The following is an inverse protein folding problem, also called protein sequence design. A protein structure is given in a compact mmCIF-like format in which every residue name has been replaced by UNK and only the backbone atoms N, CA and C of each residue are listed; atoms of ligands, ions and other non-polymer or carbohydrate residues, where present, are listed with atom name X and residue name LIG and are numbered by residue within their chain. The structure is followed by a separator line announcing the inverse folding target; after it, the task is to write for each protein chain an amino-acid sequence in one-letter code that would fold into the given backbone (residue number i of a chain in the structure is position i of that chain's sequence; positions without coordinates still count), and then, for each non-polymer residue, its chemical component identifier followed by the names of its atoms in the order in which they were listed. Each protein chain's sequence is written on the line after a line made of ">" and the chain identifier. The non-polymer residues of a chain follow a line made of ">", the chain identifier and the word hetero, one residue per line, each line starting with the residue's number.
data_IF_139107696074
#
_entry.id   IF_139107696074
#
_cell.length_a   1.000
_cell.length_b   1.000
_cell.length_c   1.000
_cell.angle_alpha   90.00
_cell.angle_beta   90.00
_cell.angle_gamma   90.00
#
_symmetry.space_group_name_H-M   'P 1'
#
loop_
_entity.id
_entity.type
_entity.pdbx_description
1 polymer ?
#
# COMPACT_ATOMS: atom_id res chain seq x y z
N UNK A 1 18.00 16.41 5.87
CA UNK A 1 18.00 15.86 4.87
C UNK A 1 17.33 15.49 4.01
N UNK A 2 16.36 16.60 3.43
CA UNK A 2 15.32 15.86 2.51
C UNK A 2 15.50 14.51 1.48
N UNK A 3 17.01 14.94 1.49
CA UNK A 3 17.37 13.39 0.04
C UNK A 3 17.22 12.28 0.75
N UNK A 4 17.36 11.59 1.84
CA UNK A 4 17.53 10.73 2.79
C UNK A 4 15.87 10.17 2.75
N UNK A 5 14.85 11.23 3.22
CA UNK A 5 13.47 11.07 3.37
C UNK A 5 12.54 10.68 2.00
N UNK A 6 13.19 11.43 0.86
CA UNK A 6 12.38 11.13 0.20
C UNK A 6 12.64 9.48 -0.49
N UNK A 7 13.93 9.08 -0.38
CA UNK A 7 13.96 7.69 -0.58
C UNK A 7 13.43 6.95 0.44
N UNK A 8 12.85 7.24 1.06
CA UNK A 8 12.15 6.06 2.36
C UNK A 8 10.56 5.51 1.72
N UNK A 9 10.33 6.16 0.88
CA UNK A 9 8.42 6.20 0.54
C UNK A 9 8.45 6.31 -1.06
N UNK A 10 6.90 5.97 -1.18
CA UNK A 10 6.44 5.35 -2.90
C UNK A 10 5.23 6.19 -3.26
N UNK A 11 5.58 7.11 -4.06
CA UNK A 11 4.88 8.15 -4.40
C UNK A 11 5.05 9.29 -5.03
N UNK A 12 3.83 10.26 -5.34
CA UNK A 12 4.17 11.30 -6.41
C UNK A 12 4.62 12.54 -5.31
N UNK A 13 5.86 13.02 -5.46
CA UNK A 13 6.79 14.11 -4.75
C UNK A 13 5.34 15.03 -4.48
N UNK A 14 4.46 15.65 -3.32
CA UNK A 14 4.05 16.29 -2.76
C UNK A 14 2.49 15.62 -2.87
N UNK A 15 2.40 15.05 -3.45
CA UNK A 15 1.22 13.60 -3.18
C UNK A 15 1.33 13.16 -2.43
N UNK A 16 0.00 11.90 -2.38
CA UNK A 16 -0.37 11.32 -1.45
C UNK A 16 1.00 10.18 -1.39
N UNK A 17 1.22 9.16 -0.22
CA UNK A 17 2.05 8.40 0.16
C UNK A 17 1.83 7.15 1.41
N UNK A 18 2.33 6.28 0.79
CA UNK A 18 2.09 4.88 1.81
C UNK A 18 3.73 4.43 2.78
N UNK A 19 3.66 4.76 4.14
CA UNK A 19 4.67 4.39 4.70
C UNK A 19 4.21 2.80 5.17
N UNK A 20 5.12 2.05 5.10
CA UNK A 20 5.32 0.60 6.12
C UNK A 20 6.10 0.96 6.93
N UNK A 21 5.60 -0.23 7.90
CA UNK A 21 6.60 -0.29 9.70
C UNK A 21 6.02 -1.56 9.73
N UNK A 22 7.80 -2.18 10.00
CA UNK A 22 7.84 -4.34 9.95
C UNK A 22 8.02 -4.62 11.66
N UNK A 23 7.06 -4.95 11.72
CA UNK A 23 7.07 -5.49 13.05
C UNK A 23 7.76 -6.88 12.76
N UNK A 24 9.29 -7.18 13.29
CA UNK A 24 9.90 -8.33 13.31
C UNK A 24 10.70 -8.64 14.51
N UNK A 25 10.47 -9.65 14.89
CA UNK A 25 11.50 -10.28 16.06
C UNK A 25 11.14 -9.04 17.28
N UNK A 26 10.10 -8.37 17.35
CA UNK A 26 10.01 -7.63 18.60
C UNK A 26 10.43 -6.14 18.13
N UNK A 27 11.00 -6.05 17.08
CA UNK A 27 11.43 -4.82 16.57
C UNK A 27 10.93 -3.93 15.58
N UNK A 28 10.60 -2.76 15.73
CA UNK A 28 9.93 -2.08 14.18
C UNK A 28 10.84 -1.38 13.76
N UNK A 29 10.66 -1.76 12.45
CA UNK A 29 11.65 -1.60 10.99
C UNK A 29 10.97 -0.41 10.15
N UNK A 30 11.40 0.43 9.55
CA UNK A 30 10.84 1.13 8.31
C UNK A 30 11.37 0.03 7.31
N UNK A 31 10.20 -0.05 6.38
CA UNK A 31 10.60 -0.56 4.93
C UNK A 31 11.33 0.83 4.19
N UNK A 32 12.19 0.83 3.19
CA UNK A 32 12.23 1.19 2.06
C UNK A 32 12.31 0.68 0.83
N UNK A 33 11.88 1.29 -0.38
CA UNK A 33 12.18 0.59 -1.91
C UNK A 33 13.47 -0.26 -2.06
N UNK A 34 13.37 -1.41 -2.38
CA UNK A 34 14.18 -2.71 -2.63
C UNK A 34 14.14 -3.48 -1.14
N UNK A 35 13.88 -3.37 0.00
CA UNK A 35 14.16 -4.20 1.24
C UNK A 35 13.26 -5.09 0.72
N UNK A 36 13.64 -6.97 0.99
CA UNK A 36 12.99 -7.68 0.97
C UNK A 36 12.41 -7.89 2.46
N UNK A 37 10.92 -8.27 2.30
CA UNK A 37 9.67 -8.76 3.34
C UNK A 37 10.48 -10.34 3.48
N UNK A 38 9.64 -10.95 4.99
CA UNK A 38 9.89 -12.13 5.44
C UNK A 38 8.56 -12.80 5.70
N UNK A 39 8.51 -13.82 5.51
CA UNK A 39 7.02 -14.75 6.14
C UNK A 39 7.05 -14.40 7.44
N UNK A 40 5.86 -14.09 8.24
CA UNK A 40 5.65 -14.17 9.63
C UNK A 40 5.81 -12.03 9.69
N UNK A 41 6.53 -11.66 9.07
CA UNK A 41 6.36 -9.59 9.33
C UNK A 41 5.31 -9.35 9.50
N UNK A 42 4.84 -8.57 10.56
CA UNK A 42 3.72 -7.65 10.41
C UNK A 42 4.00 -6.30 10.11
N UNK A 43 3.02 -6.21 9.25
CA UNK A 43 3.04 -4.73 8.25
C UNK A 43 1.87 -3.68 8.83
N UNK A 44 2.98 -2.63 9.04
CA UNK A 44 1.39 -1.81 9.36
C UNK A 44 1.75 -0.24 8.80
N UNK A 45 0.69 0.05 8.24
CA UNK A 45 0.17 0.81 7.07
C UNK A 45 0.50 2.28 7.56
N UNK A 46 1.52 2.97 7.45
CA UNK A 46 1.17 4.62 7.90
C UNK A 46 0.73 5.49 6.41
N UNK A 47 -0.69 5.99 6.05
CA UNK A 47 -1.08 6.57 5.02
C UNK A 47 -0.44 7.99 5.32
N UNK A 48 -0.11 8.62 4.06
CA UNK A 48 -0.56 10.20 3.89
C UNK A 48 -0.92 10.92 2.84
N UNK A 49 -2.53 11.34 2.82
CA UNK A 49 -2.97 11.51 1.98
C UNK A 49 -3.11 12.69 1.13
N UNK A 50 -2.67 13.64 1.88
CA UNK A 50 -2.05 14.67 0.99
C UNK A 50 -3.29 14.99 0.48
N UNK A 51 -4.37 15.71 1.44
CA UNK A 51 -5.75 16.20 0.66
C UNK A 51 -6.48 14.73 0.15
N UNK A 52 -6.14 13.79 -0.15
CA UNK A 52 -7.06 12.50 -0.37
C UNK A 52 -7.54 11.72 1.06
N UNK A 53 -8.91 12.22 0.92
CA UNK A 53 -9.46 11.34 2.40
C UNK A 53 -9.72 9.68 2.62
N UNK A 54 -9.37 9.47 1.52
CA UNK A 54 -9.88 7.80 1.57
C UNK A 54 -9.16 7.21 1.00
N UNK A 55 -8.90 5.75 1.52
CA UNK A 55 -7.76 5.00 1.63
C UNK A 55 -8.64 3.56 1.20
N UNK A 56 -8.08 2.75 -0.23
CA UNK A 56 -8.78 1.25 -0.33
C UNK A 56 -6.63 0.83 0.15
N UNK A 57 -6.91 -0.24 0.19
CA UNK A 57 -5.65 -1.15 -0.43
C UNK A 57 -5.91 -2.21 -0.56
N UNK A 58 -5.44 -2.67 -1.82
CA UNK A 58 -5.29 -4.05 -2.34
C UNK A 58 -4.15 -5.07 -2.39
N UNK A 59 -3.65 -6.13 -1.75
CA UNK A 59 -2.72 -6.96 -1.77
C UNK A 59 -2.85 -7.96 -3.15
N UNK A 60 -1.52 -7.79 -3.82
CA UNK A 60 -1.57 -9.25 -5.31
C UNK A 60 -0.22 -10.07 -4.64
N UNK A 61 -1.11 -11.28 -4.73
CA UNK A 61 -0.11 -12.30 -4.06
C UNK A 61 1.09 -12.59 -5.47
N UNK A 62 2.13 -13.72 -5.51
CA UNK A 62 2.88 -13.75 -6.21
C UNK A 62 1.97 -14.46 -7.64
N UNK A 63 0.81 -15.10 -7.40
CA UNK A 63 0.16 -15.50 -8.48
C UNK A 63 -0.74 -15.01 -9.32
N UNK A 64 -0.49 -13.36 -8.80
CA UNK A 64 -0.84 -11.73 -9.20
C UNK A 64 -2.92 -12.07 -8.93
N UNK A 65 -3.13 -12.46 -7.91
CA UNK A 65 -4.28 -12.61 -7.38
C UNK A 65 -4.45 -11.69 -6.46
N UNK A 66 -5.33 -10.87 -6.37
CA UNK A 66 -5.60 -9.27 -5.87
C UNK A 66 -7.06 -9.48 -4.88
N UNK A 67 -6.20 -8.85 -3.42
CA UNK A 67 -7.75 -9.14 -2.63
C UNK A 67 -7.66 -7.34 -1.79
N UNK A 68 -8.67 -6.88 -1.08
CA UNK A 68 -8.94 -5.94 -0.71
C UNK A 68 -8.22 -5.51 0.58
N UNK A 69 -7.35 -5.41 1.36
CA UNK A 69 -6.86 -5.39 2.32
C UNK A 69 -6.61 -4.52 3.44
N UNK A 70 -7.49 -3.40 2.70
CA UNK A 70 -7.68 -2.12 3.97
C UNK A 70 -9.63 -1.55 3.09
N UNK A 71 -10.36 -1.21 3.91
CA UNK A 71 -10.45 -1.83 5.00
C UNK A 71 -10.22 -3.21 5.14
N UNK A 72 -10.05 -3.95 6.58
CA UNK A 72 -9.66 -5.43 6.39
C UNK A 72 -10.91 -6.06 6.82
N UNK A 73 -12.41 -5.47 6.49
CA UNK A 73 -13.95 -6.02 6.30
C UNK A 73 -14.07 -6.33 4.61
N UNK A 74 -13.60 -5.60 3.92
CA UNK A 74 -13.32 -5.40 2.55
C UNK A 74 -14.76 -4.34 2.14
N UNK A 75 -15.32 -3.89 2.92
CA UNK A 75 -16.21 -2.51 2.89
C UNK A 75 -15.43 -1.57 2.03
N UNK A 76 -16.25 0.19 2.23
CA UNK A 76 -15.79 1.15 1.77
C UNK A 76 -14.19 1.71 2.33
N UNK A 77 -14.27 2.41 1.11
CA UNK A 77 -12.98 2.86 2.30
C UNK A 77 -12.57 3.55 3.31
N UNK A 78 -11.34 3.15 3.62
CA UNK A 78 -10.96 3.66 4.89
C UNK A 78 -10.89 5.25 4.93
N UNK A 79 -11.53 6.16 6.20
CA UNK A 79 -11.45 7.64 5.93
C UNK A 79 -9.99 7.69 6.83
N UNK A 80 -8.80 8.84 5.85
CA UNK A 80 -7.77 8.84 6.78
C UNK A 80 -7.98 10.55 7.47
N UNK A 81 -8.37 10.10 8.72
CA UNK A 81 -8.44 11.43 9.94
C UNK A 81 -7.31 12.58 9.71
N UNK A 82 -5.99 12.12 10.11
CA UNK A 82 -4.91 12.55 10.47
C UNK A 82 -3.31 11.84 9.31
N UNK A 83 -2.93 12.55 8.25
CA UNK A 83 -1.97 12.33 7.90
C UNK A 83 -0.99 11.58 8.86
N UNK A 84 -0.09 10.41 8.37
CA UNK A 84 0.99 10.16 9.66
C UNK A 84 0.40 9.18 10.38
N UNK A 85 -0.89 8.89 10.37
CA UNK A 85 -1.49 7.91 11.63
C UNK A 85 -0.95 6.55 11.07
N UNK A 86 -1.07 5.53 12.25
CA UNK A 86 -0.99 4.53 11.79
C UNK A 86 -2.36 3.62 11.91
N UNK A 87 -2.23 3.13 10.43
CA UNK A 87 -3.57 2.13 10.41
C UNK A 87 -3.97 1.44 11.87
N UNK A 88 -5.13 1.01 12.20
CA UNK A 88 -5.34 -0.10 13.25
C UNK A 88 -4.98 -1.43 12.54
N UNK A 89 -4.35 -2.22 13.19
CA UNK A 89 -4.16 -3.73 13.16
C UNK A 89 -2.75 -3.84 12.12
N UNK A 90 -2.68 -5.22 11.70
CA UNK A 90 -1.20 -4.95 10.70
C UNK A 90 -2.03 -6.19 9.87
N UNK A 91 -1.15 -6.44 8.72
CA UNK A 91 -1.06 -7.23 7.63
C UNK A 91 -0.02 -8.08 7.85
N UNK A 92 -0.17 -9.55 8.32
CA UNK A 92 0.53 -10.17 8.24
C UNK A 92 1.30 -11.59 7.13
N UNK A 93 2.10 -11.06 6.77
CA UNK A 93 3.18 -11.91 5.73
C UNK A 93 2.82 -13.45 5.86
N UNK A 94 2.12 -14.04 5.05
CA UNK A 94 2.32 -15.43 5.14
C UNK A 94 3.43 -16.17 4.07
N UNK A 95 3.55 -17.19 4.28
CA UNK A 95 4.59 -18.59 4.00
C UNK A 95 4.79 -18.84 2.17
N UNK A 96 4.23 -18.03 1.46
CA UNK A 96 4.17 -18.08 -0.03
C UNK A 96 5.78 -17.26 -0.47
N UNK A 97 6.50 -17.67 -0.66
CA UNK A 97 7.90 -16.96 -1.64
C UNK A 97 7.17 -16.37 -2.54
N UNK A 98 8.42 -15.08 -3.06
CA UNK A 98 7.44 -14.58 -3.99
C UNK A 98 7.73 -12.99 -4.50
N UNK A 99 7.30 -12.57 -5.70
CA UNK A 99 7.04 -11.20 -5.57
C UNK A 99 5.40 -11.06 -5.41
N UNK A 100 5.42 -10.04 -4.34
CA UNK A 100 3.78 -9.64 -4.04
C UNK A 100 4.05 -8.01 -4.35
N UNK A 101 2.54 -7.17 -4.18
CA UNK A 101 2.19 -5.70 -4.05
C UNK A 101 1.68 -5.53 -3.59
N UNK A 102 1.79 -4.45 -3.10
CA UNK A 102 0.66 -3.64 -2.66
C UNK A 102 -0.11 -2.31 -2.68
N UNK A 103 -1.29 -2.22 -3.18
CA UNK A 103 -1.38 -1.43 -4.13
C UNK A 103 -2.64 -0.61 -3.39
N UNK A 104 -1.88 0.84 -3.38
CA UNK A 104 -2.99 1.78 -2.49
C UNK A 104 -3.36 2.60 -3.13
N UNK A 105 -4.50 2.75 -2.75
CA UNK A 105 -5.75 3.77 -3.94
C UNK A 105 -6.00 4.68 -2.92
N UNK A 106 -5.85 5.92 -2.66
CA UNK A 106 -6.15 7.06 -2.52
C UNK A 106 -6.93 8.16 -3.60
N UNK A 107 -7.96 8.53 -2.87
CA UNK A 107 -9.33 8.90 -3.52
C UNK A 107 -9.99 10.29 -2.83
N UNK A 108 -10.30 11.19 -3.58
CA UNK A 108 -11.46 12.22 -2.62
C UNK A 108 -12.62 11.79 -2.41
N UNK A 109 -13.27 10.99 -2.93
CA UNK A 109 -14.65 10.27 -2.21
C UNK A 109 -14.09 9.03 -1.85
N UNK A 110 -14.75 8.70 -1.13
CA UNK A 110 -15.01 7.18 -1.03
C UNK A 110 -15.34 5.68 -2.02
N UNK A 111 -14.69 4.81 -1.83
CA UNK A 111 -14.98 4.06 -3.14
C UNK A 111 -15.19 2.69 -2.25
N UNK A 112 -16.05 2.01 -3.33
CA UNK A 112 -16.55 0.66 -2.54
C UNK A 112 -15.71 -0.70 -3.06
N UNK A 113 -16.56 -1.74 -3.02
CA UNK A 113 -15.91 -3.15 -3.92
C UNK A 113 -16.14 -3.08 -4.84
N UNK A 114 -17.35 -2.39 -5.97
CA UNK A 114 -17.84 -2.01 -7.48
C UNK A 114 -16.75 -1.35 -8.00
N UNK A 115 -16.04 0.00 -7.25
CA UNK A 115 -14.81 0.57 -7.58
C UNK A 115 -13.73 -0.25 -7.43
N UNK A 116 -13.15 -1.30 -6.56
CA UNK A 116 -12.16 -1.73 -6.24
C UNK A 116 -12.20 -3.35 -7.88
N UNK A 117 -13.10 -3.21 -7.71
CA UNK A 117 -13.15 -3.96 -9.19
C UNK A 117 -12.97 -3.57 -10.40
N UNK A 118 -13.56 -2.47 -10.89
CA UNK A 118 -13.16 -1.57 -11.51
C UNK A 118 -11.45 -0.68 -11.78
N UNK A 119 -10.68 -1.30 -10.49
CA UNK A 119 -9.34 -0.54 -10.05
C UNK A 119 -8.73 -1.78 -10.81
N UNK A 120 -9.06 -3.29 -10.76
CA UNK A 120 -8.07 -4.73 -11.19
C UNK A 120 -7.60 -4.00 -12.25
N UNK A 121 -7.61 -3.97 -13.32
CA UNK A 121 -6.91 -3.96 -14.27
C UNK A 121 -5.49 -2.95 -14.16
N UNK A 122 -5.92 -1.87 -13.50
CA UNK A 122 -4.77 -0.63 -12.96
C UNK A 122 -4.05 -1.56 -11.71
N UNK A 123 -4.40 -2.39 -10.90
CA UNK A 123 -3.67 -2.94 -10.01
C UNK A 123 -2.43 -4.08 -10.64
N UNK A 124 -3.06 -4.91 -12.01
CA UNK A 124 -1.86 -5.24 -12.80
C UNK A 124 -0.65 -5.07 -13.14
N UNK A 125 -1.37 -3.69 -13.68
CA UNK A 125 -0.04 -3.20 -14.23
C UNK A 125 0.87 -2.52 -13.04
N UNK A 126 0.31 -2.06 -11.95
CA UNK A 126 0.73 -1.75 -10.45
C UNK A 126 1.84 -2.72 -10.37
N UNK A 127 1.97 -3.82 -10.14
CA UNK A 127 2.75 -5.32 -10.21
C UNK A 127 3.78 -5.51 -10.74
N UNK A 128 3.90 -4.80 -11.68
CA UNK A 128 5.50 -4.96 -12.52
C UNK A 128 6.08 -3.79 -12.07
N UNK A 129 5.42 -2.67 -11.42
CA UNK A 129 6.96 -2.19 -11.19
C UNK A 129 6.36 -1.26 -10.12
N UNK A 130 7.00 -0.20 -9.39
CA UNK A 130 6.29 0.51 -8.62
C UNK A 130 6.50 1.88 -8.48
N UNK A 131 5.87 2.80 -8.28
CA UNK A 131 5.44 3.80 -9.04
C UNK A 131 4.03 4.40 -8.36
N UNK A 132 3.65 6.24 -9.41
CA UNK A 132 2.76 6.38 -8.77
C UNK A 132 1.63 6.30 -10.02
N UNK A 133 0.27 6.44 -9.99
CA UNK A 133 -0.41 6.96 -11.39
C UNK A 133 -1.67 7.73 -11.18
N UNK A 134 -2.22 8.99 -11.63
CA UNK A 134 -2.86 9.72 -11.01
C UNK A 134 -4.14 9.10 -12.35
N UNK A 135 -5.70 8.74 -11.84
CA UNK A 135 -6.92 8.33 -11.99
C UNK A 135 -8.05 9.93 -12.15
N UNK A 136 -9.09 9.76 -13.42
CA UNK A 136 -10.14 10.12 -12.74
C UNK A 136 -9.95 12.03 -12.89
N UNK A 137 -8.81 12.08 -13.70
CA UNK A 137 -8.47 13.57 -13.53
C UNK A 137 -7.89 14.00 -12.08
N UNK A 138 -7.34 13.09 -11.64
CA UNK A 138 -6.56 13.81 -9.98
C UNK A 138 -7.24 12.82 -9.45
N UNK A 139 -8.68 12.98 -9.23
CA UNK A 139 -9.65 12.58 -8.10
C UNK A 139 -8.86 11.35 -7.04
N UNK A 140 -8.15 10.45 -8.26
CA UNK A 140 -7.38 9.11 -7.42
C UNK A 140 -5.99 9.20 -8.00
N UNK A 141 -5.66 8.85 -6.79
CA UNK A 141 -4.00 8.41 -6.82
C UNK A 141 -3.81 7.18 -6.63
N UNK A 142 -2.85 6.11 -7.89
CA UNK A 142 -2.67 4.62 -7.12
C UNK A 142 -1.02 4.64 -6.81
N UNK A 143 -1.14 3.69 -5.59
CA UNK A 143 0.63 3.66 -5.76
C UNK A 143 0.83 2.35 -5.68
N UNK A 144 2.08 1.68 -6.37
CA UNK A 144 2.54 0.59 -6.53
C UNK A 144 3.74 0.50 -5.14
N UNK A 145 3.50 -0.39 -4.43
CA UNK A 145 4.70 -1.12 -3.45
C UNK A 145 4.89 -2.50 -3.78
N UNK A 146 6.30 -2.60 -4.40
CA UNK A 146 6.33 -4.20 -4.79
C UNK A 146 7.61 -4.54 -3.88
N UNK A 147 7.70 -5.50 -3.46
CA UNK A 147 8.19 -6.25 -2.56
C UNK A 147 8.47 -7.85 -2.83
N UNK A 148 10.18 -8.43 -2.91
CA UNK A 148 10.32 -9.62 -2.60
C UNK A 148 10.03 -10.68 -1.32
N UNK A 149 9.24 -11.30 -1.30
CA UNK A 149 8.69 -11.76 0.36
C UNK A 149 10.23 -13.49 0.13
N UNK A 150 10.47 -13.13 1.17
CA UNK A 150 11.56 -14.60 1.81
C UNK A 150 10.74 -15.39 2.44
N UNK A 151 11.17 -16.88 2.48
CA UNK A 151 10.88 -17.64 3.09
C UNK A 151 11.71 -18.52 3.57
N UNK A 152 11.93 -18.60 5.15
CA UNK A 152 12.91 -19.30 5.80
C UNK A 152 12.56 -21.01 6.33
#
# INVERSE_FOLDING_TARGET
>A
AGAGAADAYVGVRGGPTLDLRILRDGQVLRWAPGDALRAGDALRLVPFGQGYDWLLVLAVDPAGRSQVVVPFDGGRSWAILEDGEPLPGSLVLDDVPGREALVAVFSREALDAGDAATLAGVTREQTTEEGSRSLRDGAVVVIGIVFEKEVR
#
